data_IF_028919594126
#
_entry.id   IF_028919594126
#
_cell.length_a   1.000
_cell.length_b   1.000
_cell.length_c   1.000
_cell.angle_alpha   90.00
_cell.angle_beta   90.00
_cell.angle_gamma   90.00
#
_symmetry.space_group_name_H-M   'P 1'
#
loop_
_entity.id
_entity.type
_entity.pdbx_description
1 polymer ?
#
# COMPACT_ATOMS: atom_id res chain seq x y z
N UNK A 1 -30.89 48.61 -42.13
CA UNK A 1 -30.88 47.52 -42.67
C UNK A 1 -31.52 46.63 -41.14
N UNK A 2 -32.01 46.40 -40.55
CA UNK A 2 -33.03 44.95 -40.97
C UNK A 2 -32.05 43.66 -41.01
N UNK A 3 -33.05 43.02 -39.89
CA UNK A 3 -33.96 42.36 -39.52
C UNK A 3 -33.29 41.89 -38.18
N UNK A 4 -33.86 42.04 -36.73
CA UNK A 4 -34.48 40.92 -35.94
C UNK A 4 -35.69 39.64 -36.53
N UNK A 5 -35.03 39.31 -35.23
CA UNK A 5 -36.17 37.83 -34.44
C UNK A 5 -36.01 36.76 -33.61
N UNK A 6 -36.80 37.92 -32.88
CA UNK A 6 -37.29 36.90 -31.51
C UNK A 6 -38.41 36.13 -31.70
N UNK A 7 -39.08 34.80 -30.74
CA UNK A 7 -40.08 34.48 -30.36
C UNK A 7 -40.08 33.41 -29.54
N UNK A 8 -40.21 33.70 -28.36
CA UNK A 8 -40.19 32.46 -27.24
C UNK A 8 -41.40 31.92 -27.31
N UNK A 9 -41.84 30.54 -27.16
CA UNK A 9 -43.16 30.06 -26.86
C UNK A 9 -43.49 29.40 -25.59
N UNK A 10 -44.13 29.26 -24.55
CA UNK A 10 -44.63 28.60 -23.03
C UNK A 10 -45.08 27.49 -23.59
N UNK A 11 -45.26 26.68 -22.76
CA UNK A 11 -46.36 25.74 -22.70
C UNK A 11 -45.84 24.63 -21.41
N UNK A 12 -46.69 25.34 -20.62
CA UNK A 12 -46.99 24.51 -19.71
C UNK A 12 -48.08 23.36 -19.82
N UNK A 13 -47.18 22.15 -18.97
CA UNK A 13 -48.05 20.89 -18.98
C UNK A 13 -48.05 20.00 -17.80
N UNK A 14 -49.42 20.26 -16.87
CA UNK A 14 -49.32 19.51 -16.02
C UNK A 14 -50.49 18.10 -16.18
N UNK A 15 -49.98 17.09 -15.86
CA UNK A 15 -50.63 16.05 -15.18
C UNK A 15 -50.53 14.70 -15.20
N UNK A 16 -50.30 14.51 -13.76
CA UNK A 16 -51.15 12.95 -13.00
C UNK A 16 -50.45 12.26 -13.02
N UNK A 17 -50.49 11.71 -11.78
CA UNK A 17 -50.12 10.36 -10.90
C UNK A 17 -49.57 9.05 -11.69
N UNK A 18 -49.07 8.35 -11.60
CA UNK A 18 -49.49 6.94 -11.74
C UNK A 18 -48.02 6.38 -10.61
N UNK A 19 -48.77 5.79 -9.80
CA UNK A 19 -47.73 4.60 -8.81
C UNK A 19 -47.71 3.51 -9.55
N UNK A 20 -46.30 3.00 -9.90
CA UNK A 20 -45.58 1.88 -10.40
C UNK A 20 -44.81 1.52 -9.65
N UNK A 21 -44.64 0.28 -9.59
CA UNK A 21 -44.29 -0.72 -8.25
C UNK A 21 -42.66 -0.71 -8.30
N UNK A 22 -41.90 -0.56 -7.51
CA UNK A 22 -40.58 -0.97 -7.08
C UNK A 22 -40.19 -2.43 -7.74
N UNK A 23 -39.95 -2.63 -9.10
CA UNK A 23 -39.44 -3.53 -9.25
C UNK A 23 -37.63 -3.48 -9.28
N UNK A 24 -36.93 -4.20 -8.29
CA UNK A 24 -36.05 -4.71 -8.44
C UNK A 24 -35.16 -5.06 -9.71
N UNK A 25 -34.93 -3.79 -10.44
CA UNK A 25 -33.76 -3.79 -11.47
C UNK A 25 -32.29 -3.94 -11.01
N UNK A 26 -31.34 -4.83 -11.35
CA UNK A 26 -30.18 -4.68 -11.12
C UNK A 26 -30.00 -3.55 -12.34
N UNK A 27 -28.76 -2.97 -11.91
CA UNK A 27 -28.63 -1.94 -12.92
C UNK A 27 -27.30 -2.29 -13.63
N UNK A 28 -27.59 -1.66 -15.34
CA UNK A 28 -26.28 -2.72 -15.87
C UNK A 28 -25.02 -2.55 -15.65
N UNK A 29 -25.11 -4.19 -15.09
CA UNK A 29 -23.44 -4.07 -14.87
C UNK A 29 -22.25 -3.29 -15.39
N UNK A 30 -21.50 -2.39 -15.32
CA UNK A 30 -20.11 -1.94 -16.74
C UNK A 30 -19.79 -3.24 -17.02
N UNK A 31 -19.92 -3.18 -17.93
CA UNK A 31 -18.51 -4.33 -19.06
C UNK A 31 -17.19 -4.55 -18.58
N UNK A 32 -17.45 -3.19 -17.90
CA UNK A 32 -15.38 -3.08 -17.32
C UNK A 32 -15.50 -4.00 -15.82
N UNK A 33 -16.55 -3.97 -15.48
CA UNK A 33 -16.81 -4.58 -13.78
C UNK A 33 -16.69 -6.33 -13.96
N UNK A 34 -17.63 -6.59 -15.03
CA UNK A 34 -17.79 -8.16 -15.66
C UNK A 34 -16.06 -8.58 -15.91
N UNK A 35 -15.05 -8.24 -17.02
CA UNK A 35 -13.83 -8.58 -16.67
C UNK A 35 -12.47 -8.28 -15.71
N UNK A 36 -12.67 -7.01 -14.93
CA UNK A 36 -12.36 -7.71 -13.74
C UNK A 36 -12.64 -8.40 -12.65
N UNK A 37 -13.72 -8.80 -12.19
CA UNK A 37 -14.70 -9.69 -11.85
C UNK A 37 -14.27 -11.28 -12.01
N UNK A 38 -14.44 -11.16 -13.21
CA UNK A 38 -13.77 -13.03 -13.85
C UNK A 38 -12.45 -13.16 -13.86
N UNK A 39 -11.47 -12.16 -14.32
CA UNK A 39 -10.23 -12.26 -13.91
C UNK A 39 -9.79 -13.03 -12.17
N UNK A 40 -10.30 -11.75 -11.42
CA UNK A 40 -10.11 -12.52 -10.22
C UNK A 40 -11.17 -12.94 -9.16
N UNK A 41 -11.71 -13.55 -9.82
CA UNK A 41 -12.60 -14.83 -9.84
C UNK A 41 -11.85 -16.13 -10.26
N UNK A 42 -10.80 -16.23 -10.97
CA UNK A 42 -10.26 -17.31 -11.60
C UNK A 42 -9.22 -17.02 -11.27
N UNK A 43 -8.41 -16.66 -10.76
CA UNK A 43 -6.83 -16.28 -10.31
C UNK A 43 -6.80 -16.36 -9.01
N UNK A 44 -5.95 -17.59 -8.76
CA UNK A 44 -5.55 -17.83 -6.90
C UNK A 44 -4.23 -17.91 -6.40
N UNK A 45 -3.29 -17.35 -7.31
CA UNK A 45 -1.33 -17.30 -6.57
C UNK A 45 -1.07 -18.84 -6.64
N UNK A 46 -1.47 -19.79 -7.08
CA UNK A 46 -1.04 -20.88 -6.68
C UNK A 46 0.38 -20.96 -8.03
N UNK A 47 -0.39 -20.78 -9.15
CA UNK A 47 0.48 -20.84 -10.45
C UNK A 47 1.69 -19.76 -10.15
N UNK A 48 1.37 -19.15 -9.23
CA UNK A 48 2.31 -17.71 -8.98
C UNK A 48 3.87 -18.28 -8.11
N UNK A 49 3.22 -18.83 -6.87
CA UNK A 49 4.16 -19.64 -5.88
C UNK A 49 4.88 -20.87 -6.77
N UNK A 50 4.16 -21.87 -7.80
CA UNK A 50 4.60 -23.10 -8.06
C UNK A 50 6.17 -22.24 -9.03
N UNK A 51 5.72 -20.97 -9.77
CA UNK A 51 6.58 -20.34 -10.08
C UNK A 51 7.90 -19.90 -9.39
N UNK A 52 7.68 -19.20 -8.17
CA UNK A 52 9.15 -19.23 -7.19
C UNK A 52 9.19 -20.45 -6.73
N UNK A 53 9.05 -21.72 -6.84
CA UNK A 53 9.73 -22.67 -6.31
C UNK A 53 10.70 -23.48 -7.61
N UNK A 54 9.98 -22.77 -8.82
CA UNK A 54 11.23 -22.95 -10.30
C UNK A 54 12.50 -22.04 -10.58
N UNK A 55 12.05 -20.92 -9.95
CA UNK A 55 13.27 -19.40 -10.26
C UNK A 55 14.51 -20.07 -10.15
N UNK A 56 14.90 -20.12 -11.53
CA UNK A 56 16.33 -19.75 -11.44
C UNK A 56 17.42 -21.00 -10.67
N UNK A 57 18.95 -21.35 -11.22
CA UNK A 57 19.75 -21.89 -10.44
C UNK A 57 19.74 -20.91 -9.39
N UNK A 58 20.09 -21.71 -7.47
CA UNK A 58 20.50 -20.80 -6.91
C UNK A 58 22.36 -20.43 -6.99
N UNK A 59 22.53 -20.80 -7.71
CA UNK A 59 24.06 -20.52 -8.19
C UNK A 59 24.26 -19.19 -8.67
N UNK A 60 23.76 -18.76 -9.33
CA UNK A 60 23.89 -17.12 -10.10
C UNK A 60 22.32 -16.42 -9.85
N UNK A 61 21.56 -16.29 -8.58
CA UNK A 61 20.58 -15.51 -8.05
C UNK A 61 20.47 -14.41 -9.00
N UNK A 62 21.34 -13.28 -9.71
CA UNK A 62 21.17 -12.11 -10.61
C UNK A 62 20.66 -12.44 -11.65
N UNK A 63 20.71 -13.99 -12.11
CA UNK A 63 20.05 -13.91 -13.35
C UNK A 63 18.26 -14.19 -13.16
N UNK A 64 17.90 -13.51 -11.80
CA UNK A 64 16.44 -14.32 -11.38
C UNK A 64 15.58 -14.08 -13.06
N UNK A 65 16.00 -12.41 -13.27
CA UNK A 65 14.87 -11.78 -14.40
C UNK A 65 15.12 -12.68 -15.40
N UNK A 66 16.39 -12.99 -16.04
CA UNK A 66 16.58 -13.38 -17.42
C UNK A 66 16.15 -14.87 -17.25
N UNK A 67 16.50 -15.73 -16.38
CA UNK A 67 15.49 -17.49 -16.47
C UNK A 67 14.34 -16.79 -16.75
N UNK A 68 13.72 -16.42 -15.77
CA UNK A 68 12.08 -15.65 -15.86
C UNK A 68 11.70 -15.43 -17.27
N UNK A 69 12.20 -14.33 -17.77
CA UNK A 69 11.82 -14.21 -19.10
C UNK A 69 12.44 -14.75 -20.19
N UNK A 70 13.43 -15.87 -20.11
CA UNK A 70 13.85 -16.84 -21.27
C UNK A 70 12.86 -17.92 -21.33
N UNK A 71 12.23 -18.60 -20.22
CA UNK A 71 11.78 -19.79 -19.83
C UNK A 71 10.48 -19.88 -20.82
N UNK A 72 9.95 -19.19 -21.12
CA UNK A 72 8.53 -18.87 -21.48
C UNK A 72 7.76 -19.52 -20.58
N UNK A 73 7.69 -19.63 -18.91
CA UNK A 73 7.06 -20.43 -18.04
C UNK A 73 6.67 -18.92 -17.51
N UNK A 74 5.09 -18.96 -17.45
CA UNK A 74 4.41 -17.56 -17.22
C UNK A 74 3.99 -17.93 -15.71
N UNK A 75 4.28 -18.85 -15.11
CA UNK A 75 4.23 -18.67 -13.57
C UNK A 75 5.35 -18.44 -13.20
N UNK A 76 6.41 -18.42 -13.38
CA UNK A 76 8.11 -18.36 -13.45
C UNK A 76 8.38 -16.44 -13.61
N UNK A 77 7.58 -16.41 -14.85
CA UNK A 77 7.20 -14.48 -14.95
C UNK A 77 6.65 -14.07 -14.09
N UNK A 78 5.84 -14.64 -13.24
CA UNK A 78 4.26 -14.13 -12.51
C UNK A 78 5.30 -14.02 -11.37
N UNK A 79 6.46 -14.97 -10.50
CA UNK A 79 6.76 -15.64 -9.70
C UNK A 79 8.05 -13.69 -9.82
N UNK A 80 8.58 -13.76 -10.93
CA UNK A 80 9.72 -12.57 -11.10
C UNK A 80 9.42 -11.49 -10.42
N UNK A 81 8.12 -10.74 -11.62
CA UNK A 81 7.03 -9.76 -11.52
C UNK A 81 6.55 -9.43 -10.29
N UNK A 82 6.22 -10.29 -9.51
CA UNK A 82 6.06 -10.00 -8.28
C UNK A 82 7.42 -9.56 -7.41
N UNK A 83 8.32 -9.84 -7.47
CA UNK A 83 9.24 -9.36 -6.78
C UNK A 83 9.77 -8.26 -7.47
N UNK A 84 10.42 -7.63 -8.71
CA UNK A 84 10.55 -6.96 -9.23
C UNK A 84 9.43 -5.39 -9.14
N UNK A 85 8.31 -5.73 -9.00
CA UNK A 85 7.20 -4.84 -9.37
C UNK A 85 7.12 -4.24 -7.48
N UNK A 86 7.23 -4.94 -6.82
CA UNK A 86 7.37 -4.44 -5.21
C UNK A 86 9.05 -3.45 -5.30
N UNK A 87 10.19 -3.91 -6.24
CA UNK A 87 11.55 -3.44 -5.80
C UNK A 87 11.19 -2.15 -6.43
N UNK A 88 11.03 -2.15 -7.57
CA UNK A 88 10.61 -0.50 -8.10
C UNK A 88 9.99 0.40 -7.33
N UNK A 89 8.65 -0.03 -6.94
CA UNK A 89 7.26 0.37 -6.38
C UNK A 89 8.63 1.43 -4.94
N UNK A 90 8.93 0.01 -4.40
CA UNK A 90 9.85 1.11 -3.22
C UNK A 90 10.94 1.92 -3.67
N UNK A 91 11.74 1.71 -4.89
CA UNK A 91 12.52 3.01 -5.73
C UNK A 91 11.81 4.10 -6.00
N UNK A 92 10.67 3.79 -6.65
CA UNK A 92 9.69 5.35 -6.65
C UNK A 92 9.44 6.02 -5.50
N UNK A 93 8.62 4.77 -4.70
CA UNK A 93 8.73 5.82 -2.71
C UNK A 93 10.03 6.26 -2.98
N UNK A 94 11.40 6.28 -2.84
CA UNK A 94 11.97 6.60 -2.43
C UNK A 94 12.31 7.88 -3.37
N UNK A 95 12.19 7.82 -4.78
CA UNK A 95 12.09 8.90 -4.80
C UNK A 95 10.92 10.07 -4.85
N UNK A 96 9.56 9.79 -4.40
CA UNK A 96 8.86 10.18 -4.26
C UNK A 96 9.63 11.79 -2.40
N UNK A 97 9.86 10.43 -1.89
CA UNK A 97 10.02 11.26 -0.56
C UNK A 97 11.20 11.82 -0.87
N UNK A 98 12.45 11.73 -1.94
CA UNK A 98 13.21 12.56 -2.00
C UNK A 98 12.66 13.83 -2.69
N UNK A 99 11.93 13.60 -3.60
CA UNK A 99 11.19 15.01 -4.05
C UNK A 99 10.72 16.11 -3.03
N UNK A 100 9.50 15.45 -1.95
CA UNK A 100 8.70 15.52 -1.48
C UNK A 100 9.92 16.71 0.05
N UNK A 101 10.84 15.99 0.31
CA UNK A 101 11.96 16.52 0.93
C UNK A 101 12.30 17.37 0.29
N UNK A 102 12.51 17.53 -0.72
CA UNK A 102 13.15 18.81 -1.34
C UNK A 102 11.98 20.05 -1.94
N UNK A 103 10.61 19.64 -1.61
CA UNK A 103 9.33 20.50 -1.50
C UNK A 103 9.18 20.72 -2.82
N UNK A 104 9.31 19.67 -3.59
CA UNK A 104 8.82 19.25 -5.20
C UNK A 104 7.81 18.28 -5.36
N UNK A 105 6.92 18.74 -4.72
CA UNK A 105 5.03 18.37 -4.54
C UNK A 105 4.63 17.98 -5.81
N UNK A 106 4.96 18.24 -6.72
CA UNK A 106 4.50 17.40 -8.27
C UNK A 106 5.23 16.41 -8.58
N UNK A 107 6.51 16.65 -8.65
CA UNK A 107 7.86 15.24 -9.00
C UNK A 107 7.08 14.30 -7.48
N UNK A 108 6.67 14.65 -6.32
CA UNK A 108 6.11 13.43 -5.60
C UNK A 108 5.14 12.91 -5.74
N UNK A 109 4.35 13.64 -5.99
CA UNK A 109 3.13 12.92 -6.84
C UNK A 109 2.91 11.95 -7.49
N UNK A 110 3.78 12.51 -8.65
CA UNK A 110 4.17 11.73 -9.49
C UNK A 110 4.73 10.05 -9.32
N UNK A 111 6.16 10.37 -8.19
CA UNK A 111 6.40 9.12 -8.29
C UNK A 111 5.40 8.53 -7.12
N UNK A 112 5.02 9.16 -6.48
CA UNK A 112 4.32 8.86 -5.23
C UNK A 112 2.87 7.30 -5.91
N UNK A 113 2.28 8.10 -6.91
CA UNK A 113 1.21 7.29 -8.02
C UNK A 113 1.98 5.98 -8.62
N UNK A 114 3.13 6.56 -9.13
CA UNK A 114 3.53 4.81 -9.71
C UNK A 114 4.28 3.97 -8.39
N UNK A 115 4.43 4.65 -7.26
CA UNK A 115 5.20 3.54 -6.44
C UNK A 115 3.54 2.58 -6.47
N UNK A 116 2.62 3.15 -5.85
CA UNK A 116 1.09 2.81 -5.86
C UNK A 116 0.55 1.49 -6.58
N UNK A 117 1.24 1.40 -8.12
CA UNK A 117 1.04 0.91 -9.24
C UNK A 117 1.44 -0.46 -9.08
N UNK A 118 2.78 -0.25 -9.07
CA UNK A 118 3.72 -0.57 -8.75
C UNK A 118 3.57 -1.89 -7.60
N UNK A 119 2.99 -1.52 -6.67
CA UNK A 119 2.63 -2.17 -5.22
C UNK A 119 1.42 -3.18 -5.88
N UNK A 120 0.69 -2.37 -6.75
CA UNK A 120 -0.89 -2.96 -7.16
C UNK A 120 -0.29 -4.08 -8.08
N UNK A 121 0.71 -4.04 -8.65
CA UNK A 121 0.93 -4.97 -9.89
C UNK A 121 1.89 -5.94 -9.14
N UNK A 122 2.03 -5.93 -8.11
CA UNK A 122 3.22 -6.81 -7.74
C UNK A 122 2.33 -7.68 -6.74
N UNK A 123 1.04 -7.23 -5.97
CA UNK A 123 -0.03 -7.83 -5.37
C UNK A 123 -1.04 -8.69 -6.04
N UNK A 124 -0.94 -8.08 -7.64
CA UNK A 124 -1.92 -8.49 -8.85
C UNK A 124 -0.75 -10.13 -9.25
N UNK A 125 0.45 -9.73 -9.35
CA UNK A 125 1.55 -10.94 -9.44
C UNK A 125 1.52 -12.39 -8.32
N UNK A 126 1.21 -11.92 -7.20
CA UNK A 126 0.94 -12.31 -6.20
C UNK A 126 -0.46 -13.28 -6.25
N UNK A 127 -1.03 -12.99 -6.78
CA UNK A 127 -2.70 -13.75 -6.74
C UNK A 127 -2.26 -14.28 -8.03
N UNK A 128 -1.98 -14.15 -9.07
CA UNK A 128 -1.36 -15.42 -10.27
C UNK A 128 -2.26 -13.79 -11.23
N UNK A 129 -2.41 -12.97 -11.47
CA UNK A 129 -2.68 -11.84 -12.33
C UNK A 129 -1.43 -11.27 -12.75
N UNK A 130 -1.31 -10.88 -14.35
CA UNK A 130 -0.60 -9.88 -14.95
C UNK A 130 -0.97 -8.80 -15.39
N UNK A 131 -0.67 -7.61 -14.63
CA UNK A 131 -1.50 -6.16 -15.51
C UNK A 131 -0.53 -5.58 -16.03
N UNK A 132 -0.67 -5.84 -17.62
CA UNK A 132 0.34 -5.08 -18.54
C UNK A 132 -0.53 -4.22 -19.87
N UNK A 133 0.06 -3.52 -20.37
CA UNK A 133 -0.77 -2.98 -21.63
C UNK A 133 -0.42 -3.68 -22.75
N UNK A 134 -1.31 -4.66 -23.46
CA UNK A 134 -1.23 -5.46 -24.33
C UNK A 134 -0.48 -6.97 -24.09
N UNK A 135 -0.72 -7.42 -22.84
CA UNK A 135 -0.23 -8.11 -22.23
C UNK A 135 -1.01 -8.81 -21.21
N UNK A 136 -2.38 -8.47 -20.58
CA UNK A 136 -2.63 -8.77 -19.55
C UNK A 136 -3.15 -10.54 -19.79
N UNK A 137 -2.86 -10.99 -18.46
CA UNK A 137 -2.97 -12.33 -18.65
C UNK A 137 -3.46 -12.97 -17.36
N UNK A 138 -3.82 -14.19 -17.02
CA UNK A 138 -3.92 -14.84 -15.32
C UNK A 138 -3.46 -15.92 -15.24
N UNK A 139 -3.43 -16.92 -14.38
CA UNK A 139 -2.86 -17.70 -14.52
C UNK A 139 -4.28 -18.72 -13.60
N UNK A 140 -5.16 -19.40 -13.98
CA UNK A 140 -6.08 -20.32 -13.21
C UNK A 140 -5.75 -20.91 -11.58
N UNK A 141 -6.46 -21.60 -11.49
CA UNK A 141 -6.28 -22.83 -10.28
C UNK A 141 -5.18 -23.84 -10.49
N UNK A 142 -5.23 -24.35 -12.20
CA UNK A 142 -4.09 -25.25 -12.47
C UNK A 142 -2.75 -24.84 -12.75
N UNK A 143 -2.60 -23.82 -12.78
CA UNK A 143 -1.67 -22.81 -13.08
C UNK A 143 -1.46 -22.52 -15.08
N UNK A 144 -2.68 -22.68 -15.47
CA UNK A 144 -2.47 -22.33 -17.11
C UNK A 144 -2.94 -20.79 -17.55
N UNK A 145 -1.83 -20.37 -18.12
CA UNK A 145 -2.02 -19.20 -18.62
C UNK A 145 -3.67 -18.97 -19.37
N UNK A 146 -4.69 -17.76 -18.93
CA UNK A 146 -5.36 -17.65 -19.39
C UNK A 146 -4.97 -15.98 -20.06
N UNK A 147 -5.06 -16.59 -21.64
CA UNK A 147 -5.13 -14.41 -22.19
C UNK A 147 -6.52 -13.84 -22.25
N UNK A 148 -6.77 -12.21 -21.57
CA UNK A 148 -7.73 -11.50 -21.72
C UNK A 148 -8.37 -11.18 -23.05
N UNK A 149 -9.45 -11.20 -22.93
CA UNK A 149 -9.96 -10.54 -24.01
C UNK A 149 -9.91 -9.08 -24.21
N UNK A 150 -9.71 -8.44 -23.22
CA UNK A 150 -10.03 -7.14 -22.82
C UNK A 150 -8.21 -6.61 -22.87
N UNK A 151 -7.60 -5.51 -23.04
CA UNK A 151 -6.70 -4.58 -22.68
C UNK A 151 -6.85 -2.97 -22.67
N UNK A 152 -7.49 -2.99 -21.25
CA UNK A 152 -7.20 -1.53 -21.03
C UNK A 152 -5.92 -1.11 -20.97
N UNK A 153 -5.94 0.37 -20.80
CA UNK A 153 -5.04 1.23 -20.49
C UNK A 153 -4.50 0.90 -19.11
N UNK A 154 -3.20 1.06 -18.64
CA UNK A 154 -2.63 0.06 -17.86
C UNK A 154 -3.27 0.82 -16.58
N UNK A 155 -3.49 2.11 -16.21
CA UNK A 155 -3.69 2.30 -15.09
C UNK A 155 -5.06 1.95 -15.24
N UNK A 156 -6.25 2.46 -16.00
CA UNK A 156 -7.76 2.33 -15.38
C UNK A 156 -7.23 0.60 -15.21
N UNK A 157 -7.07 -0.32 -16.41
CA UNK A 157 -7.00 -2.09 -15.94
C UNK A 157 -6.60 -1.86 -14.48
N UNK A 158 -5.79 -1.32 -13.95
CA UNK A 158 -4.97 -1.49 -12.38
C UNK A 158 -6.25 -1.23 -11.80
N UNK A 159 -6.89 -0.27 -11.92
CA UNK A 159 -7.60 0.18 -10.99
C UNK A 159 -9.10 -0.53 -10.97
N UNK A 160 -9.29 -1.01 -12.29
CA UNK A 160 -10.66 -2.15 -12.48
C UNK A 160 -10.63 -3.21 -11.38
N UNK A 161 -9.13 -4.06 -11.77
CA UNK A 161 -8.91 -5.09 -10.90
C UNK A 161 -8.99 -4.65 -9.36
N UNK A 162 -8.03 -3.81 -9.30
CA UNK A 162 -8.04 -3.29 -7.39
C UNK A 162 -9.61 -3.71 -6.88
N UNK A 163 -10.43 -2.50 -7.35
CA UNK A 163 -12.01 -2.83 -7.02
C UNK A 163 -12.61 -4.55 -6.98
N UNK A 164 -11.93 -4.94 -7.62
CA UNK A 164 -12.37 -6.79 -7.35
C UNK A 164 -11.75 -7.25 -6.55
N UNK A 165 -10.40 -7.20 -6.48
CA UNK A 165 -9.14 -7.28 -6.04
C UNK A 165 -9.13 -7.89 -4.41
N UNK A 166 -9.61 -6.55 -4.01
CA UNK A 166 -9.88 -6.01 -2.66
C UNK A 166 -11.06 -6.49 -1.71
N UNK A 167 -11.89 -7.35 -2.54
CA UNK A 167 -12.98 -8.23 -2.42
C UNK A 167 -13.06 -9.84 -2.11
N UNK A 168 -11.43 -10.12 -2.51
CA UNK A 168 -11.16 -11.54 -2.73
C UNK A 168 -10.80 -12.37 -1.00
N UNK A 169 -11.60 -13.27 -0.98
CA UNK A 169 -11.02 -13.79 0.25
C UNK A 169 -9.52 -14.27 0.70
N UNK A 170 -8.73 -14.70 0.20
CA UNK A 170 -7.41 -14.49 0.34
C UNK A 170 -6.60 -13.09 0.58
N UNK A 171 -7.40 -12.20 0.05
CA UNK A 171 -6.77 -10.78 0.40
C UNK A 171 -7.18 -10.85 1.84
N UNK A 172 -8.45 -10.82 2.09
CA UNK A 172 -8.59 -10.82 3.34
C UNK A 172 -8.00 -11.43 4.41
N UNK A 173 -7.49 -12.60 4.12
CA UNK A 173 -6.67 -13.55 4.75
C UNK A 173 -5.03 -13.41 4.87
N UNK A 174 -5.06 -12.80 4.18
CA UNK A 174 -3.73 -11.90 4.22
C UNK A 174 -3.47 -10.80 5.19
N UNK A 175 -4.16 -9.84 4.94
CA UNK A 175 -4.51 -9.18 5.65
C UNK A 175 -4.42 -9.44 7.28
N UNK A 176 -5.43 -10.42 7.49
CA UNK A 176 -6.12 -10.24 8.73
C UNK A 176 -4.90 -11.42 9.44
N UNK A 177 -4.40 -12.15 8.94
CA UNK A 177 -3.11 -12.61 9.40
C UNK A 177 -1.69 -12.71 9.68
N UNK A 178 -1.54 -11.42 8.27
CA UNK A 178 -0.44 -10.90 8.83
C UNK A 178 0.11 -9.76 9.16
N UNK A 179 -0.53 -9.13 9.40
CA UNK A 179 -0.52 -7.77 10.57
C UNK A 179 -0.52 -8.28 11.69
N UNK A 180 0.26 -7.75 12.60
CA UNK A 180 0.18 -8.51 14.05
C UNK A 180 0.54 -7.03 14.87
N UNK A 181 -0.34 -6.87 15.83
CA UNK A 181 -0.01 -5.90 16.67
C UNK A 181 0.42 -6.21 18.10
N UNK A 182 0.74 -8.19 17.97
CA UNK A 182 1.59 -8.67 18.70
C UNK A 182 1.84 -9.98 18.16
N UNK A 183 3.23 -10.40 18.39
CA UNK A 183 3.64 -11.82 17.84
C UNK A 183 2.77 -13.18 17.75
N UNK A 184 1.68 -12.98 18.86
CA UNK A 184 0.35 -13.99 18.84
C UNK A 184 -0.59 -13.12 18.88
N UNK A 185 -0.91 -12.04 18.20
CA UNK A 185 -2.12 -11.39 18.19
C UNK A 185 -2.27 -11.12 16.88
N UNK A 186 -2.66 -11.33 15.62
CA UNK A 186 -3.25 -10.42 14.43
C UNK A 186 -4.03 -9.67 14.32
N UNK A 187 -4.40 -8.73 13.17
CA UNK A 187 -4.99 -7.75 13.11
C UNK A 187 -6.95 -8.67 12.98
N UNK A 188 -6.96 -9.88 12.52
CA UNK A 188 -8.03 -10.67 12.87
C UNK A 188 -8.75 -10.52 14.44
N UNK A 189 -7.79 -10.81 15.10
CA UNK A 189 -7.68 -10.44 16.83
C UNK A 189 -8.57 -9.18 17.10
N UNK A 190 -7.70 -8.35 16.66
CA UNK A 190 -8.24 -6.56 17.01
C UNK A 190 -9.49 -6.67 16.52
N UNK A 191 -10.22 -7.23 14.80
CA UNK A 191 -11.26 -6.33 14.22
C UNK A 191 -12.67 -7.67 14.97
N UNK A 192 -11.62 -8.62 15.67
CA UNK A 192 -13.18 -9.44 16.29
C UNK A 192 -13.15 -8.72 17.96
N UNK A 193 -12.07 -8.25 18.67
CA UNK A 193 -12.14 -7.49 19.78
C UNK A 193 -13.42 -5.93 19.54
N UNK A 194 -12.93 -5.50 18.83
CA UNK A 194 -13.75 -4.52 18.37
C UNK A 194 -15.22 -4.63 18.12
N UNK A 195 -15.61 -5.70 16.62
CA UNK A 195 -16.92 -6.13 16.73
C UNK A 195 -17.49 -6.26 17.81
N UNK A 196 -16.72 -7.15 18.70
CA UNK A 196 -17.25 -7.51 20.36
C UNK A 196 -17.74 -6.52 21.15
N UNK A 197 -16.93 -5.40 20.60
CA UNK A 197 -17.57 -4.31 21.82
C UNK A 197 -18.45 -3.34 21.38
N UNK A 198 -18.45 -3.33 19.80
CA UNK A 198 -19.56 -2.80 19.19
C UNK A 198 -19.88 -3.50 17.95
N UNK A 199 -21.02 -4.63 18.10
CA UNK A 199 -21.79 -5.23 17.15
C UNK A 199 -21.78 -5.11 15.64
N UNK A 200 -22.92 -3.88 16.22
CA UNK A 200 -23.05 -2.99 14.94
C UNK A 200 -22.34 -2.54 13.66
N UNK A 201 -21.42 -2.24 13.95
CA UNK A 201 -20.23 -1.89 13.15
C UNK A 201 -18.72 -2.64 12.41
N UNK A 202 -19.49 -3.64 11.52
CA UNK A 202 -18.76 -4.05 10.76
C UNK A 202 -17.43 -3.31 10.00
N UNK A 203 -16.22 -3.41 9.75
CA UNK A 203 -15.40 -3.09 9.31
C UNK A 203 -15.57 -4.06 7.55
N UNK A 204 -16.55 -2.95 6.97
CA UNK A 204 -17.05 -3.80 5.59
C UNK A 204 -16.01 -3.86 4.42
N UNK A 205 -15.23 -3.45 4.11
CA UNK A 205 -14.23 -3.95 2.86
C UNK A 205 -12.43 -2.99 3.49
N UNK A 206 -11.48 -3.91 4.09
CA UNK A 206 -10.34 -3.22 4.60
C UNK A 206 -9.61 -2.86 3.37
N UNK A 207 -9.54 -3.43 2.31
CA UNK A 207 -8.91 -2.74 1.31
C UNK A 207 -9.29 -1.74 0.55
N UNK A 208 -10.78 -1.08 0.82
CA UNK A 208 -11.02 0.04 0.34
C UNK A 208 -10.91 0.91 1.35
N UNK A 209 -10.87 1.13 2.52
CA UNK A 209 -11.19 1.73 3.60
C UNK A 209 -9.71 1.97 4.22
N UNK A 210 -8.92 1.28 4.15
CA UNK A 210 -7.43 1.33 3.90
C UNK A 210 -7.37 2.71 2.64
N UNK A 211 -7.51 2.77 1.30
CA UNK A 211 -6.43 3.25 0.35
C UNK A 211 -7.65 3.66 -0.72
N UNK A 212 -8.32 4.70 -0.81
CA UNK A 212 -9.10 5.44 -1.79
C UNK A 212 -7.84 6.22 -2.85
N UNK A 213 -8.06 4.93 -4.65
CA UNK A 213 -6.99 5.79 -5.18
C UNK A 213 -7.70 5.87 -6.93
N UNK A 214 -8.79 6.16 -6.39
CA UNK A 214 -9.34 6.53 -7.79
C UNK A 214 -8.73 7.24 -8.61
N UNK A 215 -8.44 9.01 -8.01
CA UNK A 215 -8.17 9.75 -8.31
C UNK A 215 -6.90 10.51 -8.54
N UNK A 216 -6.38 9.74 -7.94
CA UNK A 216 -4.91 9.79 -7.65
C UNK A 216 -3.92 9.92 -9.01
N UNK A 217 -4.95 9.70 -10.14
CA UNK A 217 -4.63 9.15 -11.53
C UNK A 217 -4.50 10.82 -12.45
N UNK A 218 -5.67 11.55 -11.38
CA UNK A 218 -5.66 13.35 -12.18
C UNK A 218 -4.83 14.16 -11.58
N UNK A 219 -4.59 13.87 -10.13
CA UNK A 219 -3.55 14.47 -9.58
C UNK A 219 -2.04 13.97 -10.20
N UNK A 220 -2.32 13.53 -10.51
CA UNK A 220 -0.62 12.46 -11.32
C UNK A 220 -0.48 13.30 -12.31
N UNK A 221 -1.28 13.15 -13.33
CA UNK A 221 -1.48 13.99 -14.90
C UNK A 221 -1.75 15.72 -14.77
N UNK A 222 -2.05 16.18 -13.92
CA UNK A 222 -2.13 17.73 -13.09
C UNK A 222 -0.30 17.96 -13.17
N UNK A 223 0.17 16.57 -11.95
CA UNK A 223 1.85 17.37 -11.81
C UNK A 223 2.27 16.97 -12.64
N UNK A 224 2.29 16.44 -14.05
CA UNK A 224 3.27 15.64 -14.68
C UNK A 224 3.08 17.12 -16.16
N UNK A 225 1.92 17.36 -16.16
CA UNK A 225 2.03 18.01 -17.71
C UNK A 225 1.26 19.61 -17.00
N UNK A 226 1.07 20.08 -16.10
CA UNK A 226 0.81 21.25 -16.23
C UNK A 226 1.79 22.20 -15.57
N UNK A 227 1.90 23.55 -16.10
CA UNK A 227 2.78 24.44 -15.34
C UNK A 227 2.51 25.45 -13.99
N UNK A 228 2.31 24.09 -13.00
CA UNK A 228 1.62 24.81 -11.61
C UNK A 228 2.14 26.34 -11.14
N UNK A 229 3.43 26.28 -11.36
CA UNK A 229 4.36 27.40 -10.98
C UNK A 229 3.82 28.98 -11.96
N UNK A 230 3.60 28.88 -13.13
CA UNK A 230 2.87 29.82 -14.00
C UNK A 230 1.92 30.29 -13.42
N UNK A 231 1.00 29.60 -12.51
CA UNK A 231 -0.84 30.36 -12.14
C UNK A 231 -0.35 30.20 -10.34
N UNK A 232 0.39 29.98 -9.87
CA UNK A 232 0.21 29.75 -8.16
C UNK A 232 2.02 30.34 -7.36
N UNK A 233 1.17 30.88 -6.36
CA UNK A 233 2.38 31.37 -5.42
C UNK A 233 3.16 30.03 -5.17
N UNK A 234 4.96 30.56 -5.18
CA UNK A 234 5.83 29.70 -4.23
C UNK A 234 5.69 29.49 -2.73
N UNK A 235 5.23 28.07 -2.35
CA UNK A 235 5.22 27.97 -1.17
C UNK A 235 6.78 27.71 -0.04
N UNK A 236 6.55 27.96 0.96
CA UNK A 236 7.82 27.23 1.39
C UNK A 236 7.13 25.68 2.26
N UNK A 237 8.10 24.99 2.44
CA UNK A 237 7.70 23.66 3.34
C UNK A 237 7.56 24.29 4.37
N UNK A 238 6.29 23.62 5.39
CA UNK A 238 6.24 23.39 6.77
C UNK A 238 6.96 22.51 7.61
N UNK A 239 7.32 22.37 8.90
CA UNK A 239 7.51 21.46 9.71
C UNK A 239 6.60 20.05 9.50
N UNK A 240 5.71 20.39 9.62
CA UNK A 240 4.50 19.20 9.19
C UNK A 240 4.45 18.29 8.20
N UNK A 241 5.54 18.80 7.22
CA UNK A 241 5.21 18.30 6.11
C UNK A 241 7.09 17.06 6.37
N UNK A 242 7.73 17.92 6.61
CA UNK A 242 9.00 17.29 6.80
C UNK A 242 8.89 15.86 8.34
N UNK A 243 8.35 16.24 9.09
CA UNK A 243 7.60 15.54 9.99
C UNK A 243 6.87 14.14 9.63
N UNK A 244 6.09 14.24 8.68
CA UNK A 244 5.34 13.19 7.89
C UNK A 244 6.44 12.15 7.46
N UNK A 245 7.42 12.52 6.97
CA UNK A 245 8.11 11.61 6.13
C UNK A 245 8.73 10.73 7.80
N UNK A 246 9.15 11.56 8.60
CA UNK A 246 9.57 10.71 9.83
C UNK A 246 8.41 9.61 10.53
N UNK A 247 6.96 10.38 10.36
CA UNK A 247 6.43 9.36 11.09
C UNK A 247 5.87 7.96 10.39
N UNK A 248 6.17 8.74 8.59
CA UNK A 248 6.36 7.21 7.68
C UNK A 248 6.98 6.57 7.92
N UNK A 249 8.56 6.68 8.26
CA UNK A 249 9.65 5.77 8.90
C UNK A 249 9.44 5.15 9.61
N UNK A 250 8.65 5.72 11.35
CA UNK A 250 8.58 5.28 12.38
C UNK A 250 7.25 4.03 12.10
N UNK A 251 6.66 4.21 11.64
CA UNK A 251 5.84 2.96 10.68
C UNK A 251 6.86 1.56 10.35
N UNK A 252 7.90 2.06 9.75
CA UNK A 252 8.59 1.03 8.85
C UNK A 252 9.73 0.53 10.01
N UNK A 253 9.90 1.16 10.88
CA UNK A 253 10.90 0.54 11.86
C UNK A 253 10.51 -0.46 12.67
N UNK A 254 11.20 -2.21 12.78
CA UNK A 254 11.07 -2.44 13.83
C UNK A 254 10.06 -2.28 15.33
N UNK A 255 9.54 -3.38 15.50
CA UNK A 255 8.67 -3.14 16.85
C UNK A 255 8.61 -4.46 17.78
N UNK A 256 9.31 -5.12 18.18
CA UNK A 256 9.34 -6.16 19.47
C UNK A 256 8.81 -7.23 18.43
N UNK A 257 8.90 -7.89 16.89
CA UNK A 257 8.48 -8.63 16.37
C UNK A 257 8.20 -8.43 14.93
N UNK A 258 7.37 -7.50 14.73
CA UNK A 258 6.89 -6.96 13.54
C UNK A 258 7.44 -6.09 13.07
N UNK A 259 6.57 -4.94 11.92
CA UNK A 259 7.05 -3.66 11.51
C UNK A 259 6.25 -2.79 13.06
N UNK A 260 6.76 -1.55 13.33
CA UNK A 260 5.70 -0.62 14.04
C UNK A 260 4.50 -0.06 13.29
N UNK A 261 4.70 -0.47 12.20
CA UNK A 261 3.27 -0.31 10.94
C UNK A 261 2.12 -1.37 11.43
N UNK A 262 2.34 -1.92 11.74
CA UNK A 262 1.26 -3.24 11.64
C UNK A 262 0.76 -2.78 13.42
N UNK A 263 0.73 -2.55 14.28
CA UNK A 263 0.74 -2.02 15.37
C UNK A 263 -0.27 -0.99 15.23
N UNK A 264 0.35 -0.04 14.67
CA UNK A 264 0.03 1.38 14.13
C UNK A 264 -1.13 1.32 13.63
N UNK A 265 -1.63 0.28 12.68
CA UNK A 265 -2.25 0.11 12.24
C UNK A 265 -4.05 -0.43 12.32
N UNK A 266 -2.84 -1.52 13.45
CA UNK A 266 -4.08 -2.08 14.43
C UNK A 266 -4.94 -0.69 15.46
N UNK A 267 -3.83 -0.26 15.82
CA UNK A 267 -4.45 1.34 16.76
C UNK A 267 -5.11 1.79 16.11
N UNK A 268 -4.79 2.16 14.82
CA UNK A 268 -5.55 3.47 13.96
C UNK A 268 -7.16 2.55 14.29
N UNK A 269 -7.23 1.26 13.82
CA UNK A 269 -9.25 0.56 13.61
C UNK A 269 -9.43 0.54 15.08
N UNK A 270 -8.91 0.59 16.02
CA UNK A 270 -9.04 0.46 17.66
C UNK A 270 -9.42 1.85 17.92
N UNK A 271 -8.87 2.99 17.60
CA UNK A 271 -9.24 4.51 17.58
C UNK A 271 -10.30 5.10 16.86
N UNK A 272 -10.32 4.28 15.66
CA UNK A 272 -11.71 4.48 14.58
C UNK A 272 -12.88 4.31 15.31
N UNK A 273 -13.03 3.36 16.46
CA UNK A 273 -14.07 2.92 16.53
C UNK A 273 -14.08 3.32 18.18
N UNK A 274 -13.17 3.53 18.98
CA UNK A 274 -13.12 4.30 20.31
C UNK A 274 -14.55 5.54 20.45
N UNK A 275 -14.99 5.67 21.59
CA UNK A 275 -15.93 7.02 21.57
C UNK A 275 -14.86 8.05 21.00
N UNK A 276 -15.47 9.05 20.41
CA UNK A 276 -15.19 10.34 20.59
C UNK A 276 -14.54 11.40 21.56
N UNK A 277 -15.95 11.49 21.93
CA UNK A 277 -16.14 12.53 23.11
C UNK A 277 -16.10 12.23 24.32
N UNK A 278 -15.39 10.45 24.94
CA UNK A 278 -15.64 10.39 26.10
C UNK A 278 -14.38 9.63 26.15
N UNK A 279 -13.52 10.53 27.07
CA UNK A 279 -11.92 9.95 27.55
C UNK A 279 -12.07 8.86 28.30
N UNK A 280 -13.06 8.63 29.43
CA UNK A 280 -13.37 7.59 30.06
C UNK A 280 -13.68 6.45 29.40
N UNK A 281 -14.74 6.59 28.66
CA UNK A 281 -15.32 5.95 27.66
C UNK A 281 -14.40 5.04 26.63
N UNK A 282 -13.62 5.74 26.14
CA UNK A 282 -12.75 5.57 24.98
C UNK A 282 -11.23 4.74 25.80
N UNK A 283 -11.14 4.94 27.20
CA UNK A 283 -10.19 4.20 28.25
C UNK A 283 -10.74 2.56 28.54
N UNK A 284 -12.04 2.63 29.02
CA UNK A 284 -12.91 1.92 28.76
C UNK A 284 -13.58 0.62 27.94
N UNK A 285 -13.24 1.48 26.40
CA UNK A 285 -13.11 0.46 25.23
C UNK A 285 -11.84 -0.02 24.94
N UNK A 286 -10.66 0.55 25.12
CA UNK A 286 -9.34 0.60 24.67
C UNK A 286 -8.99 -1.02 25.51
N UNK A 287 -9.40 -0.63 27.26
CA UNK A 287 -9.29 -1.88 28.21
C UNK A 287 -9.97 -3.00 27.75
N UNK A 288 -11.08 -3.13 27.35
CA UNK A 288 -12.14 -4.14 26.98
C UNK A 288 -11.23 -4.86 25.56
N UNK A 289 -10.88 -4.36 24.72
CA UNK A 289 -10.13 -4.72 23.64
C UNK A 289 -9.26 -5.56 24.23
N UNK A 290 -8.27 -4.91 24.95
CA UNK A 290 -7.10 -5.51 25.22
C UNK A 290 -7.29 -6.54 25.72
N UNK A 291 -8.08 -6.45 26.97
CA UNK A 291 -8.75 -8.02 27.58
C UNK A 291 -9.40 -9.39 26.54
N UNK A 292 -10.16 -8.83 25.70
CA UNK A 292 -10.73 -9.23 24.72
C UNK A 292 -9.58 -10.10 23.89
N UNK A 293 -8.76 -9.83 23.12
CA UNK A 293 -7.61 -10.17 22.62
C UNK A 293 -6.78 -10.96 23.39
N UNK A 294 -6.07 -10.45 24.34
CA UNK A 294 -5.12 -11.53 25.33
C UNK A 294 -6.39 -13.00 25.75
N UNK A 295 -7.51 -12.46 26.51
CA UNK A 295 -7.60 -14.24 26.58
C UNK A 295 -8.33 -14.91 25.07
N UNK A 296 -8.08 -14.72 24.14
CA UNK A 296 -8.26 -15.18 22.81
C UNK A 296 -6.93 -15.36 21.78
N UNK A 297 -5.70 -14.85 22.53
CA UNK A 297 -4.56 -15.02 21.86
C UNK A 297 -3.47 -15.69 22.92
N UNK A 298 -3.69 -15.56 24.10
CA UNK A 298 -2.76 -16.18 25.15
C UNK A 298 -1.74 -15.41 25.50
N UNK A 299 -1.65 -13.92 24.87
CA UNK A 299 -0.69 -12.92 26.11
C UNK A 299 -1.17 -12.73 26.81
N UNK A 300 -0.59 -11.83 27.85
CA UNK A 300 -0.73 -11.35 29.02
C UNK A 300 -1.76 -9.90 29.18
N UNK A 301 -2.76 -9.65 29.63
CA UNK A 301 -3.27 -8.45 29.03
C UNK A 301 -2.63 -6.94 29.00
N UNK A 302 -1.51 -6.82 29.89
CA UNK A 302 -1.08 -5.84 30.20
C UNK A 302 0.23 -5.67 28.81
N UNK A 303 1.13 -6.59 28.06
CA UNK A 303 0.94 -6.70 26.76
C UNK A 303 0.48 -6.08 26.09
N UNK A 304 -0.55 -6.60 25.46
CA UNK A 304 -1.21 -6.00 24.88
C UNK A 304 -1.93 -4.49 25.30
N UNK A 305 -2.41 -4.48 26.24
CA UNK A 305 -2.56 -3.23 26.99
C UNK A 305 -1.75 -1.59 26.11
N UNK A 306 -0.17 -2.38 26.46
CA UNK A 306 0.74 -1.94 26.22
C UNK A 306 1.01 -1.24 24.97
N UNK A 307 0.27 -2.24 23.83
CA UNK A 307 0.57 -1.84 22.38
C UNK A 307 -0.74 -1.20 21.69
N UNK A 308 -1.47 -0.96 22.49
CA UNK A 308 -2.97 -0.13 21.92
C UNK A 308 -3.26 1.12 22.69
N UNK A 309 -2.43 1.43 23.64
CA UNK A 309 -2.07 2.82 23.66
C UNK A 309 -2.59 3.82 22.78
N UNK A 310 -3.56 5.13 22.87
CA UNK A 310 -3.83 5.88 21.93
C UNK A 310 -2.67 6.94 21.39
N UNK A 311 -1.25 6.79 22.36
CA UNK A 311 0.06 7.86 21.91
C UNK A 311 0.69 6.98 21.90
N UNK A 312 1.04 5.82 21.73
CA UNK A 312 1.97 4.50 21.44
C UNK A 312 2.68 4.71 20.06
N UNK A 313 1.38 4.78 18.43
CA UNK A 313 2.06 4.75 17.79
C UNK A 313 1.56 5.78 17.12
N UNK A 314 2.02 6.44 15.79
CA UNK A 314 1.65 7.79 14.76
C UNK A 314 0.78 6.93 13.95
N UNK A 315 -0.90 7.77 13.92
CA UNK A 315 -1.54 7.26 13.40
C UNK A 315 -1.77 8.27 11.89
N UNK A 316 -1.29 9.68 11.66
CA UNK A 316 -1.57 10.45 10.82
C UNK A 316 -0.81 9.94 9.31
N UNK A 317 -0.40 9.07 9.14
CA UNK A 317 -0.62 8.35 7.76
C UNK A 317 -1.58 7.40 7.18
N UNK A 318 -2.23 6.87 8.33
CA UNK A 318 -3.32 6.09 7.72
C UNK A 318 -4.85 7.13 7.75
N UNK A 319 -4.89 8.30 8.37
CA UNK A 319 -5.60 8.96 8.16
C UNK A 319 -5.67 9.76 6.92
N UNK A 320 -4.11 10.38 6.40
CA UNK A 320 -4.20 10.84 5.16
C UNK A 320 -4.50 9.87 3.90
N UNK A 321 -3.86 8.72 4.07
CA UNK A 321 -3.87 7.50 3.35
C UNK A 321 -5.81 6.91 2.83
N UNK A 322 -6.24 7.27 3.90
CA UNK A 322 -7.98 7.10 3.94
C UNK A 322 -8.73 8.10 3.67
N UNK A 323 -8.14 9.72 3.00
CA UNK A 323 -8.72 10.13 2.89
C UNK A 323 -9.24 10.22 1.20
N UNK A 324 -10.36 11.01 0.66
CA UNK A 324 -10.35 11.26 -0.61
C UNK A 324 -9.68 12.09 -1.48
N UNK A 325 -8.95 13.11 -0.62
CA UNK A 325 -7.97 13.92 -1.34
C UNK A 325 -7.13 13.36 -2.02
N UNK A 326 -6.50 14.02 -3.19
CA UNK A 326 -5.38 13.75 -3.83
C UNK A 326 -4.09 14.90 -3.42
N UNK A 327 -3.88 15.16 -2.18
CA UNK A 327 -2.69 16.22 -2.25
C UNK A 327 -1.58 15.54 -1.97
N UNK A 328 -0.47 15.82 -1.96
CA UNK A 328 1.31 14.78 -1.81
C UNK A 328 1.19 14.50 -1.11
N UNK A 329 0.84 14.63 0.34
CA UNK A 329 0.58 13.80 1.50
C UNK A 329 0.06 12.53 1.39
N UNK A 330 -1.69 13.07 0.58
CA UNK A 330 -2.37 11.86 0.76
C UNK A 330 -1.66 10.96 -0.15
N UNK A 331 -1.07 10.85 -0.86
CA UNK A 331 -0.97 9.68 -2.43
C UNK A 331 0.56 9.14 -2.04
N UNK A 332 1.31 10.19 -1.01
CA UNK A 332 2.92 9.31 -0.08
C UNK A 332 1.57 8.14 0.47
N UNK A 333 1.42 8.76 1.25
CA UNK A 333 1.10 8.14 2.32
C UNK A 333 -0.10 6.62 2.01
N UNK A 334 -0.93 6.84 0.72
CA UNK A 334 -0.94 5.12 0.10
C UNK A 334 -0.62 4.60 -0.33
N UNK A 335 0.65 5.09 -1.19
CA UNK A 335 1.81 4.50 -1.73
C UNK A 335 2.75 3.45 -0.63
N UNK A 336 3.07 4.56 0.91
CA UNK A 336 3.77 3.17 1.71
C UNK A 336 2.60 2.51 2.20
N UNK A 337 1.52 2.62 2.12
CA UNK A 337 0.08 1.72 2.34
C UNK A 337 0.66 0.05 2.02
N UNK A 338 0.22 0.84 0.62
CA UNK A 338 -0.17 -0.04 -0.53
C UNK A 338 1.17 -1.18 -0.84
N UNK A 339 2.80 -0.52 -0.39
CA UNK A 339 3.79 -1.25 -0.71
C UNK A 339 4.47 -2.16 0.54
N UNK A 340 3.65 -1.58 1.93
CA UNK A 340 3.84 -2.63 2.67
C UNK A 340 2.42 -3.49 2.87
N UNK A 341 1.83 -3.89 2.32
CA UNK A 341 0.61 -4.60 1.73
C UNK A 341 1.38 -6.02 0.77
N UNK A 342 2.07 -5.40 -0.35
CA UNK A 342 2.97 -5.75 -1.11
C UNK A 342 3.89 -6.78 -0.78
N UNK A 343 4.83 -5.79 0.47
CA UNK A 343 5.83 -6.70 1.34
C UNK A 343 5.60 -7.85 1.72
N UNK A 344 3.71 -7.58 2.58
CA UNK A 344 3.26 -8.93 3.45
C UNK A 344 3.22 -9.79 2.25
N UNK A 345 2.79 -9.95 1.39
CA UNK A 345 2.04 -10.63 -0.06
C UNK A 345 3.36 -11.79 -0.23
N UNK A 346 4.72 -11.00 -0.53
CA UNK A 346 5.83 -11.42 -0.82
C UNK A 346 6.33 -12.05 -0.19
N UNK A 347 6.36 -11.78 1.50
CA UNK A 347 6.95 -12.52 2.67
C UNK A 347 6.27 -13.74 3.12
N UNK A 348 5.07 -13.93 2.98
CA UNK A 348 4.32 -14.86 2.63
C UNK A 348 4.84 -15.87 1.66
N UNK A 349 4.87 -15.20 0.26
CA UNK A 349 5.17 -16.12 -0.63
C UNK A 349 6.81 -16.71 -0.58
N UNK A 350 7.67 -16.17 0.08
CA UNK A 350 9.21 -16.43 0.65
C UNK A 350 8.92 -17.37 1.78
N UNK A 351 8.33 -17.38 2.58
CA UNK A 351 8.26 -17.72 3.44
C UNK A 351 7.24 -19.36 3.33
N UNK A 352 7.10 -20.13 2.30
CA UNK A 352 6.36 -21.13 1.99
C UNK A 352 7.63 -22.37 2.01
N UNK A 353 7.33 -23.42 2.49
CA UNK A 353 8.42 -24.44 2.70
C UNK A 353 8.19 -24.56 1.20
N UNK A 354 9.74 -25.34 0.85
CA UNK A 354 9.72 -25.79 -0.73
C UNK A 354 10.14 -24.29 -1.81
N UNK A 355 10.18 -23.19 -1.32
CA UNK A 355 10.56 -22.20 -1.92
C UNK A 355 11.99 -22.27 -2.16
N UNK A 356 12.68 -21.66 -3.41
CA UNK A 356 13.90 -21.78 -3.24
C UNK A 356 14.68 -19.99 -2.91
N UNK A 357 15.63 -19.96 -2.11
CA UNK A 357 16.65 -18.88 -1.72
C UNK A 357 17.07 -18.24 -2.91
N UNK A 358 16.49 -18.20 -3.75
CA UNK A 358 17.05 -17.59 -4.86
C UNK A 358 16.34 -16.12 -5.26
N UNK A 359 15.00 -16.10 -4.74
CA UNK A 359 14.43 -14.76 -4.79
C UNK A 359 15.30 -13.86 -3.34
N UNK A 360 15.40 -14.73 -2.84
CA UNK A 360 16.06 -13.76 -0.98
C UNK A 360 17.58 -13.83 -1.46
N UNK A 361 17.74 -14.43 -2.31
CA UNK A 361 19.50 -14.05 -2.50
C UNK A 361 19.46 -12.81 -3.90
N UNK A 362 18.58 -13.01 -4.31
CA UNK A 362 18.55 -11.49 -5.72
C UNK A 362 18.12 -10.18 -4.50
N UNK A 363 17.27 -10.59 -3.79
CA UNK A 363 17.43 -9.61 -3.23
C UNK A 363 18.25 -8.80 -2.91
N UNK A 364 18.76 -9.37 -2.01
CA UNK A 364 20.62 -9.11 -1.12
C UNK A 364 21.23 -8.50 -2.18
N UNK A 365 21.45 -9.32 -3.58
CA UNK A 365 22.24 -8.89 -4.73
C UNK A 365 21.92 -7.32 -4.45
N UNK A 366 20.48 -7.16 -4.75
CA UNK A 366 19.80 -5.95 -5.21
C UNK A 366 20.19 -4.63 -4.39
N UNK A 367 19.81 -5.20 -2.69
CA UNK A 367 20.12 -4.57 -1.93
C UNK A 367 21.84 -3.79 -2.21
N UNK A 368 23.12 -4.42 -2.06
CA UNK A 368 23.83 -4.49 -1.93
C UNK A 368 24.19 -3.37 -3.60
N UNK A 369 23.76 -3.67 -4.68
CA UNK A 369 23.62 -3.04 -5.69
C UNK A 369 23.18 -1.96 -5.72
N UNK A 370 22.38 -1.65 -5.16
CA UNK A 370 21.35 -0.30 -4.69
C UNK A 370 22.30 0.59 -3.63
N UNK A 371 23.26 0.37 -3.08
CA UNK A 371 24.20 0.64 -1.94
C UNK A 371 23.38 0.44 -0.92
N UNK A 372 22.75 0.10 -0.34
CA UNK A 372 21.83 -0.32 0.62
C UNK A 372 22.42 -0.46 2.15
N UNK A 373 23.06 -2.11 1.36
CA UNK A 373 24.11 -2.78 2.38
C UNK A 373 24.90 -3.44 1.57
N UNK A 374 26.26 -4.01 2.24
CA UNK A 374 27.57 -4.66 1.89
C UNK A 374 27.43 -6.16 2.60
N UNK A 375 27.61 -6.86 1.71
CA UNK A 375 28.09 -8.44 2.24
C UNK A 375 29.62 -8.05 2.95
N UNK A 376 30.60 -6.90 2.27
CA UNK A 376 31.59 -7.01 2.90
C UNK A 376 31.94 -6.54 4.24
N UNK A 377 30.90 -5.66 4.92
CA UNK A 377 31.16 -5.62 6.12
C UNK A 377 30.38 -6.70 7.14
N UNK A 378 29.90 -7.91 7.20
CA UNK A 378 29.93 -8.84 7.66
C UNK A 378 28.76 -8.75 8.63
N UNK A 379 27.56 -7.83 8.75
CA UNK A 379 26.52 -7.67 9.37
C UNK A 379 25.53 -8.35 8.68
N UNK A 380 24.38 -8.72 8.88
CA UNK A 380 23.07 -9.58 8.32
C UNK A 380 22.42 -8.00 7.76
N UNK A 381 21.43 -8.53 6.93
CA UNK A 381 20.92 -6.99 6.52
C UNK A 381 19.61 -6.57 7.42
N UNK A 382 19.43 -7.03 8.50
CA UNK A 382 18.67 -7.25 9.42
C UNK A 382 18.66 -6.03 10.09
N UNK A 383 20.11 -5.74 10.37
CA UNK A 383 20.95 -4.53 11.20
C UNK A 383 21.21 -3.93 10.89
N UNK A 384 20.92 -3.05 9.00
CA UNK A 384 21.14 -1.87 8.80
C UNK A 384 19.79 -0.98 9.42
N UNK A 385 18.93 -1.98 9.84
CA UNK A 385 18.03 -1.02 10.19
C UNK A 385 18.74 0.01 11.93
N UNK A 386 19.15 -0.67 12.60
CA UNK A 386 19.87 0.93 13.53
C UNK A 386 20.27 1.85 13.16
N UNK A 387 21.01 2.26 11.88
CA UNK A 387 21.48 3.27 10.92
C UNK A 387 20.24 4.13 10.71
N UNK A 388 18.83 3.13 10.31
CA UNK A 388 17.64 4.11 10.06
C UNK A 388 17.32 4.40 10.97
N UNK A 389 17.37 4.00 11.91
CA UNK A 389 16.56 4.18 13.63
C UNK A 389 17.34 5.34 14.23
N UNK A 390 18.77 5.46 14.30
CA UNK A 390 19.53 6.45 14.35
C UNK A 390 19.19 7.72 13.62
N UNK A 391 19.48 7.72 12.73
CA UNK A 391 18.32 8.55 11.71
C UNK A 391 17.22 9.31 11.79
N UNK A 392 16.12 8.36 11.91
CA UNK A 392 14.74 8.90 12.60
C UNK A 392 14.89 9.71 13.65
N UNK A 393 15.46 9.19 14.39
CA UNK A 393 15.23 9.80 16.04
C UNK A 393 16.26 11.17 15.98
N UNK A 394 17.60 11.14 15.35
CA UNK A 394 18.39 12.48 15.26
C UNK A 394 17.99 13.63 14.73
N UNK A 395 17.06 13.25 13.42
CA UNK A 395 16.56 14.14 11.84
C UNK A 395 15.70 15.02 12.76
N UNK A 396 16.55 16.72 12.95
CA UNK A 396 15.72 17.61 13.17
C UNK A 396 15.39 18.16 11.69
N UNK A 397 14.21 19.34 12.34
CA UNK A 397 13.82 20.09 11.42
C UNK A 397 13.46 21.86 11.76
N UNK A 398 14.89 22.22 11.89
CA UNK A 398 14.68 23.65 12.44
C UNK A 398 14.60 24.51 11.14
N UNK A 399 13.27 25.65 10.89
CA UNK A 399 13.46 26.54 9.97
C UNK A 399 14.69 27.28 9.68
N UNK A 400 15.27 27.17 8.07
CA UNK A 400 14.36 27.86 7.33
C UNK A 400 13.96 26.43 6.59
N UNK A 401 13.07 25.86 6.46
CA UNK A 401 12.85 24.60 5.33
C UNK A 401 12.61 24.48 3.92
N UNK A 402 12.90 24.12 3.16
CA UNK A 402 13.35 22.55 3.27
C UNK A 402 15.39 23.60 3.37
N UNK A 403 15.63 24.46 3.34
CA UNK A 403 17.22 24.34 3.05
C UNK A 403 17.79 23.81 4.14
N UNK A 404 17.43 23.73 5.32
CA UNK A 404 18.04 23.31 7.13
C UNK A 404 18.51 22.25 7.31
N UNK A 405 17.38 21.06 5.73
CA UNK A 405 17.27 19.83 6.02
C UNK A 405 18.73 19.15 5.38
N UNK A 406 19.15 19.73 4.15
CA UNK A 406 20.56 20.02 3.92
C UNK A 406 21.90 20.21 4.35
N UNK A 407 22.16 20.76 5.44
CA UNK A 407 23.14 21.80 6.29
C UNK A 407 23.20 20.55 7.19
N UNK A 408 24.58 20.92 7.31
CA UNK A 408 25.67 19.92 8.80
C UNK A 408 25.56 18.42 9.02
N UNK A 409 24.53 17.81 10.16
CA UNK A 409 24.70 17.01 10.78
C UNK A 409 23.18 16.01 10.10
N UNK A 410 22.36 17.09 9.46
CA UNK A 410 21.21 16.73 8.63
C UNK A 410 21.27 16.04 7.33
N UNK A 411 22.30 16.44 6.73
CA UNK A 411 22.35 16.14 5.43
C UNK A 411 22.74 14.29 5.14
N UNK A 412 23.41 13.87 6.19
CA UNK A 412 23.85 12.23 6.12
C UNK A 412 22.63 11.58 6.92
N UNK A 413 21.49 11.98 7.54
CA UNK A 413 20.33 11.28 7.97
C UNK A 413 19.38 11.59 7.00
N UNK A 414 19.65 12.74 6.21
CA UNK A 414 18.63 12.91 4.87
C UNK A 414 18.72 12.10 3.71
N UNK A 415 19.71 11.89 3.33
CA UNK A 415 20.47 10.68 2.72
C UNK A 415 19.79 9.44 2.92
N UNK A 416 19.70 8.78 4.30
CA UNK A 416 19.07 7.36 4.94
C UNK A 416 17.88 7.54 4.76
N UNK A 417 16.98 8.76 5.30
CA UNK A 417 15.34 9.00 5.23
C UNK A 417 14.71 8.91 3.86
N UNK A 418 15.84 9.76 3.13
CA UNK A 418 15.63 9.80 1.46
C UNK A 418 15.39 8.37 0.36
N UNK A 419 16.04 7.37 1.32
CA UNK A 419 16.14 5.90 0.89
C UNK A 419 14.61 4.96 1.56
N UNK A 420 13.63 4.78 1.44
CA UNK A 420 12.58 3.97 2.30
C UNK A 420 13.45 2.52 1.65
N UNK A 421 13.58 2.54 0.42
CA UNK A 421 13.43 1.35 -0.34
C UNK A 421 14.65 0.15 0.58
N UNK A 422 15.33 0.67 1.74
CA UNK A 422 16.08 -0.07 2.37
C UNK A 422 15.29 -1.15 3.70
N UNK A 423 14.00 -0.66 3.26
CA UNK A 423 13.31 -1.52 4.02
C UNK A 423 13.16 -3.03 3.99
N UNK A 424 12.93 -2.86 2.82
CA UNK A 424 13.50 -4.55 2.27
C UNK A 424 14.34 -5.69 3.20
N UNK A 425 15.09 -5.01 3.17
CA UNK A 425 16.21 -5.65 4.04
C UNK A 425 15.89 -6.14 5.41
N UNK A 426 15.48 -5.70 6.11
CA UNK A 426 14.96 -6.50 7.81
C UNK A 426 13.10 -6.55 7.21
N UNK A 427 12.47 -6.57 6.35
CA UNK A 427 11.38 -7.30 5.98
C UNK A 427 11.08 -8.07 5.51
N UNK A 428 11.89 -8.55 4.48
CA UNK A 428 12.01 -9.56 3.21
C UNK A 428 13.46 -10.59 3.43
N UNK A 429 14.22 -9.85 3.50
CA UNK A 429 15.45 -10.66 3.61
C UNK A 429 15.55 -11.49 4.93
N UNK A 430 15.46 -11.01 5.89
CA UNK A 430 16.07 -11.50 7.35
C UNK A 430 14.86 -12.29 7.72
#
# INVERSE_FOLDING_TARGET
>A
MSKTKNKGKVGANKSVGGNKALGSGGGPVNKGQEWSESICAAADGKGTLLGLQQLGPASNPQNLLITAALSNNPQCLLAAEQIIHLVDGWRYAAAATSAFLAHSNAAATHFAYYAELRAAMSLFAWSGIRAKWNGYFYLDKDGNKKITTKNPPTHTGIWDIWNQWTKRPDVELLLANSIHLHPVATLKNVVKAINFTIPQQALSQWGSDLVKVSEDHTARNTASYEAIWASAELTRMETKEAELVRDLWKLFLPDGGSLGFDAALCNHFISKRAPEDDEAGRKAFVEKVAKHIADNCGAPTEEISRRITVDSYVSKPFVLASEEKTNTDNVLCRAFLLLRIAMLALKRSLSVPGVSPVARKWLESWLEHAGLWSRSFDIDPIDIEVDYRDAVTDFSFPPPLPNSLWDGENSSRLAKLSRPDACIAWSLVA
#
